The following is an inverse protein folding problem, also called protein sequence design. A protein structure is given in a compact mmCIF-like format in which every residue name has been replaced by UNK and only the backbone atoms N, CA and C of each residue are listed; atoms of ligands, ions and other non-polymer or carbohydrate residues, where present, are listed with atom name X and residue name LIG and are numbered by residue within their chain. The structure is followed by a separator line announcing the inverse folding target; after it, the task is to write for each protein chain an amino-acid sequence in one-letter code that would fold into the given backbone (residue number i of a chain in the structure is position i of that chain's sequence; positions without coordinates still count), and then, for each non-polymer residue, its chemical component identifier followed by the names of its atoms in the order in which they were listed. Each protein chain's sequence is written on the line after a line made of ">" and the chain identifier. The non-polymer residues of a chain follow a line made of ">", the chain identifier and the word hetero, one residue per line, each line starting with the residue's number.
data_IF_565208885141
#
_entry.id   IF_565208885141
#
_cell.length_a   1.000
_cell.length_b   1.000
_cell.length_c   1.000
_cell.angle_alpha   90.00
_cell.angle_beta   90.00
_cell.angle_gamma   90.00
#
_symmetry.space_group_name_H-M   'P 1'
#
loop_
_entity.id
_entity.type
_entity.pdbx_description
1 polymer ?
#
# COMPACT_ATOMS: atom_id res chain seq x y z
N UNK A 1 10.65 -0.27 -10.36
CA UNK A 1 9.83 -1.07 -11.42
C UNK A 1 10.35 -1.72 -12.30
N UNK A 2 11.18 -0.74 -13.39
CA UNK A 2 12.12 -2.11 -14.27
C UNK A 2 13.22 -2.76 -14.05
N UNK A 3 13.83 -2.97 -12.60
CA UNK A 3 14.73 -3.35 -12.67
C UNK A 3 14.09 -4.93 -11.55
N UNK A 4 12.91 -5.03 -10.88
CA UNK A 4 12.86 -5.99 -10.82
C UNK A 4 11.19 -6.76 -11.40
N UNK A 5 11.04 -6.43 -12.78
CA UNK A 5 8.98 -6.45 -13.46
C UNK A 5 8.49 -6.35 -12.96
N UNK A 6 8.49 -5.29 -12.02
CA UNK A 6 7.05 -4.70 -10.92
C UNK A 6 6.58 -3.75 -11.95
N UNK A 7 5.67 -3.82 -12.56
CA UNK A 7 4.70 -2.71 -13.52
C UNK A 7 4.33 -2.14 -12.56
N UNK A 8 3.17 -2.61 -12.01
CA UNK A 8 2.07 -2.14 -11.11
C UNK A 8 1.88 -2.64 -9.74
N UNK A 9 1.77 -1.25 -8.76
CA UNK A 9 1.06 -2.06 -7.55
C UNK A 9 -0.32 -1.43 -7.03
N UNK A 10 -0.76 -2.78 -5.80
CA UNK A 10 -1.79 -1.72 -5.19
C UNK A 10 -1.72 -0.56 -4.37
N UNK A 11 -1.94 0.41 -4.53
CA UNK A 11 -1.18 1.54 -3.32
C UNK A 11 -2.16 2.34 -2.21
N UNK A 12 -2.32 2.09 -1.27
CA UNK A 12 -2.50 2.69 -0.37
C UNK A 12 -1.84 4.07 0.27
N UNK A 13 -1.79 5.19 -0.14
CA UNK A 13 -0.72 6.58 0.44
C UNK A 13 -1.30 7.44 0.73
N UNK A 14 -1.22 7.99 1.82
CA UNK A 14 -0.97 9.30 2.05
C UNK A 14 0.07 10.65 1.83
N UNK A 15 -0.33 11.08 1.10
CA UNK A 15 1.21 11.90 1.25
C UNK A 15 0.88 13.35 -0.01
N UNK A 16 1.56 14.37 -0.04
CA UNK A 16 1.48 15.43 -0.68
C UNK A 16 2.24 15.43 -2.49
N UNK A 17 2.47 14.45 -2.61
CA UNK A 17 3.13 14.62 -3.80
C UNK A 17 2.41 13.22 -4.78
N UNK A 18 2.02 13.13 -5.83
CA UNK A 18 1.19 11.85 -6.63
C UNK A 18 2.28 10.98 -6.83
N UNK A 19 1.91 9.84 -6.37
CA UNK A 19 3.48 9.05 -6.92
C UNK A 19 4.04 8.56 -8.04
N UNK A 20 2.95 8.94 -9.10
CA UNK A 20 3.43 9.01 -10.59
C UNK A 20 4.70 10.12 -11.37
N UNK A 21 5.13 10.72 -10.26
CA UNK A 21 5.84 11.60 -9.87
C UNK A 21 7.48 11.05 -9.93
N UNK A 22 6.75 10.17 -9.23
CA UNK A 22 8.19 9.13 -9.14
C UNK A 22 8.61 7.73 -9.73
N UNK A 23 7.42 7.88 -11.06
CA UNK A 23 7.73 6.79 -11.73
C UNK A 23 6.78 5.61 -11.13
N UNK A 24 5.89 5.53 -9.77
CA UNK A 24 4.91 4.52 -9.79
C UNK A 24 3.63 4.43 -10.40
N UNK A 25 3.75 3.47 -11.02
CA UNK A 25 2.34 3.04 -11.38
C UNK A 25 1.50 2.43 -10.46
N UNK A 26 -0.15 2.88 -10.37
CA UNK A 26 -0.51 2.16 -9.20
C UNK A 26 -2.51 1.80 -9.47
N UNK A 27 -2.55 1.00 -8.75
CA UNK A 27 -3.89 0.89 -8.87
C UNK A 27 -4.36 1.07 -6.83
N UNK A 28 -5.78 2.06 -6.97
CA UNK A 28 -5.97 2.06 -5.46
C UNK A 28 -5.74 0.79 -4.83
N UNK A 29 -6.21 0.63 -3.84
CA UNK A 29 -6.00 0.01 -2.74
C UNK A 29 -6.60 -0.10 -2.04
N UNK A 30 -8.28 -0.90 -2.23
CA UNK A 30 -9.71 -0.19 -1.55
C UNK A 30 -10.01 -1.20 -0.38
N UNK A 31 -9.58 -2.84 -0.75
CA UNK A 31 -10.09 -3.50 0.20
C UNK A 31 -9.52 -4.94 0.34
N UNK A 32 -9.44 -5.04 -0.81
CA UNK A 32 -9.08 -6.42 -1.63
C UNK A 32 -7.47 -5.82 -2.15
N UNK A 33 -6.11 -6.64 -2.28
CA UNK A 33 -4.96 -6.53 -3.16
C UNK A 33 -5.51 -7.43 -4.34
N UNK A 34 -5.27 -6.99 -5.68
CA UNK A 34 -5.82 -7.86 -7.09
C UNK A 34 -4.14 -7.87 -7.66
N UNK A 35 -3.48 -7.35 -7.59
CA UNK A 35 -1.61 -7.33 -7.71
C UNK A 35 -1.13 -7.98 -6.63
N UNK A 36 -0.01 -8.50 -7.05
CA UNK A 36 0.89 -9.26 -6.27
C UNK A 36 1.36 -8.42 -5.47
N UNK A 37 1.40 -7.50 -5.35
CA UNK A 37 2.05 -6.21 -4.13
C UNK A 37 1.10 -5.26 -3.50
N UNK A 38 1.34 -5.29 -2.92
CA UNK A 38 0.64 -4.39 -1.85
C UNK A 38 1.41 -3.15 -1.12
N UNK A 39 1.45 -1.76 -1.46
CA UNK A 39 2.03 -0.45 -0.84
C UNK A 39 1.03 0.36 -0.14
N UNK A 40 1.26 0.24 1.37
CA UNK A 40 0.56 1.08 2.66
C UNK A 40 1.58 1.89 3.19
N UNK A 41 0.91 3.36 3.49
CA UNK A 41 1.48 4.28 4.35
C UNK A 41 1.23 3.71 5.60
N UNK A 42 2.04 3.76 6.46
CA UNK A 42 2.37 3.69 8.55
C UNK A 42 0.71 4.59 8.41
N UNK A 43 0.60 5.86 8.20
CA UNK A 43 -0.64 6.76 8.63
C UNK A 43 -1.95 5.90 7.80
N UNK A 44 -2.21 5.20 6.70
CA UNK A 44 -3.05 4.72 6.56
C UNK A 44 -3.26 3.11 7.55
N UNK A 45 -2.30 2.39 7.38
CA UNK A 45 -2.04 1.23 7.79
C UNK A 45 -2.46 1.58 9.47
N UNK A 46 -2.30 2.60 10.32
CA UNK A 46 -3.00 2.48 11.41
C UNK A 46 -4.39 3.61 11.78
N UNK A 47 -5.10 3.70 10.64
CA UNK A 47 -5.87 4.48 10.55
C UNK A 47 -6.07 5.95 10.67
N UNK A 48 -4.95 6.38 10.72
CA UNK A 48 -4.83 7.97 10.23
C UNK A 48 -4.99 8.35 8.95
N UNK A 49 -5.67 8.73 8.96
CA UNK A 49 -6.50 9.53 7.41
C UNK A 49 -5.80 11.10 7.43
N UNK A 50 -4.17 10.94 6.94
CA UNK A 50 -4.09 12.76 6.37
C UNK A 50 -4.39 13.23 5.31
N UNK A 51 -4.49 14.39 5.15
CA UNK A 51 -4.52 15.40 3.84
C UNK A 51 -3.61 14.45 2.93
N UNK A 52 -4.71 13.90 1.63
CA UNK A 52 -3.74 13.39 0.77
C UNK A 52 -3.81 14.25 -0.26
N UNK A 53 -2.96 15.18 -0.73
CA UNK A 53 -3.04 16.17 -1.40
C UNK A 53 -2.53 15.13 -3.38
N UNK A 54 -3.00 14.91 -4.38
CA UNK A 54 -2.69 14.02 -5.45
C UNK A 54 -3.33 12.57 -5.56
N UNK A 55 -4.33 11.97 -4.74
CA UNK A 55 -5.35 10.85 -4.47
C UNK A 55 -6.47 11.30 -4.73
N UNK A 56 -7.78 11.07 -5.19
CA UNK A 56 -9.01 11.29 -4.99
C UNK A 56 -9.47 10.29 -3.95
N UNK A 57 -8.74 9.11 -3.85
CA UNK A 57 -9.33 8.08 -3.15
C UNK A 57 -9.14 8.35 -1.44
N UNK A 58 -10.04 8.10 -0.69
CA UNK A 58 -10.17 8.44 0.48
C UNK A 58 -10.97 6.83 1.06
N UNK A 59 -10.28 5.83 2.28
CA UNK A 59 -11.05 4.78 2.60
C UNK A 59 -12.16 5.72 3.10
N UNK A 60 -13.47 4.78 3.14
CA UNK A 60 -14.67 5.23 4.18
C UNK A 60 -14.18 4.53 5.33
N UNK A 61 -13.27 3.54 5.74
CA UNK A 61 -13.28 2.87 6.99
C UNK A 61 -12.19 3.19 7.58
N UNK A 62 -12.06 3.38 8.80
CA UNK A 62 -10.70 3.79 9.39
C UNK A 62 -10.08 2.36 9.61
N UNK A 63 -10.60 1.27 10.17
CA UNK A 63 -10.03 -0.08 9.99
C UNK A 63 -9.66 -0.93 8.55
N UNK A 64 -9.79 -0.21 7.08
CA UNK A 64 -10.33 -0.82 6.19
C UNK A 64 -8.15 -1.98 5.97
N UNK A 65 -7.53 -1.09 6.39
CA UNK A 65 -6.43 -1.85 6.24
C UNK A 65 -5.78 -2.67 7.66
N UNK A 66 -6.72 -2.87 8.57
CA UNK A 66 -6.33 -3.45 10.03
C UNK A 66 -5.53 -4.91 9.55
N UNK A 67 -6.17 -5.93 8.83
CA UNK A 67 -5.40 -7.44 8.23
C UNK A 67 -4.07 -7.04 8.25
N UNK A 68 -3.54 -5.99 7.39
CA UNK A 68 -2.58 -6.15 7.14
C UNK A 68 -1.22 -5.33 8.48
N UNK A 69 -1.93 -5.50 9.40
CA UNK A 69 -0.98 -5.15 10.67
C UNK A 69 -0.69 -6.66 11.03
N UNK A 70 -1.18 -7.72 10.52
CA UNK A 70 -0.98 -8.96 11.28
C UNK A 70 0.35 -9.65 10.04
N UNK A 71 0.22 -9.05 8.99
CA UNK A 71 0.98 -9.58 8.43
C UNK A 71 2.54 -9.13 8.65
N UNK A 72 3.44 -9.83 7.71
CA UNK A 72 5.17 -9.49 7.83
C UNK A 72 5.50 -8.96 6.44
N UNK A 73 5.44 -7.31 6.66
CA UNK A 73 6.17 -6.76 5.14
C UNK A 73 7.00 -7.50 4.85
N UNK A 74 7.30 -7.53 3.63
CA UNK A 74 8.50 -7.61 2.82
C UNK A 74 9.62 -6.64 3.07
N UNK A 75 9.26 -5.52 3.02
CA UNK A 75 10.03 -4.37 3.24
C UNK A 75 9.38 -2.98 3.95
N UNK A 76 10.18 -2.22 4.70
CA UNK A 76 9.65 -0.96 4.93
C UNK A 76 10.96 0.11 3.98
N UNK A 77 10.31 0.81 3.40
CA UNK A 77 10.65 2.36 2.58
C UNK A 77 10.34 3.49 3.43
N UNK A 78 12.06 3.97 3.85
CA UNK A 78 12.03 5.02 4.85
C UNK A 78 10.83 4.93 5.66
N UNK A 79 10.95 3.78 6.87
CA UNK A 79 10.12 3.55 8.26
C UNK A 79 8.36 4.39 8.10
N UNK A 80 8.11 4.98 6.38
CA UNK A 80 6.85 5.10 6.50
C UNK A 80 5.62 4.29 5.81
N UNK A 81 6.67 3.52 4.17
CA UNK A 81 5.86 3.06 3.29
C UNK A 81 6.15 1.02 3.62
N UNK A 82 5.27 0.41 3.66
CA UNK A 82 4.86 -0.86 4.09
C UNK A 82 4.86 -1.87 2.03
N UNK A 83 6.04 -2.37 2.47
CA UNK A 83 5.50 -3.30 1.15
C UNK A 83 5.24 -4.66 1.66
N UNK A 84 3.85 -5.36 1.26
CA UNK A 84 3.49 -6.85 1.20
C UNK A 84 3.55 -7.35 -0.43
N UNK A 85 4.33 -9.18 -0.31
CA UNK A 85 3.77 -9.70 -1.20
C UNK A 85 3.00 -10.85 -0.91
N UNK A 86 1.90 -10.30 -1.49
CA UNK A 86 0.62 -11.14 -0.97
C UNK A 86 0.42 -12.54 -1.23
N UNK A 87 2.12 -12.96 -1.95
CA UNK A 87 1.61 -14.32 -2.52
C UNK A 87 2.10 -14.94 -1.10
N UNK A 88 2.85 -14.71 -0.24
CA UNK A 88 3.81 -14.90 1.00
C UNK A 88 2.91 -14.75 1.94
N UNK A 89 1.97 -13.70 2.36
CA UNK A 89 0.90 -13.12 3.13
C UNK A 89 0.06 -14.08 3.52
N UNK A 90 -0.78 -15.23 1.75
CA UNK A 90 -1.60 -16.09 2.22
C UNK A 90 -1.08 -17.62 2.77
N UNK A 91 0.13 -17.49 2.60
CA UNK A 91 0.82 -18.94 3.51
C UNK A 91 1.27 -18.98 5.11
N UNK A 92 1.12 -17.34 5.29
CA UNK A 92 1.45 -16.93 6.87
C UNK A 92 0.40 -17.33 7.75
N UNK A 93 -0.82 -17.63 7.31
CA UNK A 93 -2.26 -18.64 7.33
C UNK A 93 -2.70 -19.48 7.80
N UNK A 94 -2.15 -20.35 7.22
CA UNK A 94 -1.69 -21.57 7.26
C UNK A 94 -1.25 -22.62 8.35
#
# INVERSE_FOLDING_TARGET
>A
MNSNNIERVDLAYSGRVPPEVYGVSYDHLIQATRLRYAVISSNLLWGRMYFINGTEYWPQDRNTYIAFRELKPLKVIGHTLYVYDMKNATRAVQ
#
